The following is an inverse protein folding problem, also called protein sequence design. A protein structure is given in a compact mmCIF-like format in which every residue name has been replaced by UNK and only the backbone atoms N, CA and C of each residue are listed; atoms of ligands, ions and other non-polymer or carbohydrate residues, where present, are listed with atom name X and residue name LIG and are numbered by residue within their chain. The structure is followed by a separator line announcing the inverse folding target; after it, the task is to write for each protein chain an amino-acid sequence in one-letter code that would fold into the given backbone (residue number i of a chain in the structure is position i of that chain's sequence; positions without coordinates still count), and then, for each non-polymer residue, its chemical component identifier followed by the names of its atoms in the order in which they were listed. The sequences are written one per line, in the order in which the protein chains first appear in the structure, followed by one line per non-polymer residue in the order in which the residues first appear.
data_IF_199404474474
#
_entry.id   IF_199404474474
#
_cell.length_a   1.000
_cell.length_b   1.000
_cell.length_c   1.000
_cell.angle_alpha   90.00
_cell.angle_beta   90.00
_cell.angle_gamma   90.00
#
_symmetry.space_group_name_H-M   'P 1'
#
loop_
_entity.id
_entity.type
_entity.pdbx_description
1 polymer ?
#
# COMPACT_ATOMS: atom_id res chain seq x y z
N UNK A 1 3.09 -13.86 9.39
CA UNK A 1 1.97 -12.80 9.45
C UNK A 1 1.38 -13.31 8.37
N UNK A 2 0.36 -13.02 8.14
CA UNK A 2 -1.06 -13.23 7.15
C UNK A 2 -0.89 -12.68 6.07
N UNK A 3 -0.64 -13.13 5.23
CA UNK A 3 -0.50 -11.89 3.30
C UNK A 3 -2.08 -12.68 2.77
N UNK A 4 -1.84 -11.05 2.27
CA UNK A 4 -3.51 -10.99 1.40
C UNK A 4 -2.86 -10.96 -0.14
N UNK A 5 -3.12 -12.32 -0.94
CA UNK A 5 -3.52 -12.08 -2.80
C UNK A 5 -4.05 -11.03 -3.16
N UNK A 6 -3.78 -9.88 -3.82
CA UNK A 6 -4.71 -9.21 -4.62
C UNK A 6 -4.12 -9.35 -6.20
N UNK A 7 -5.28 -9.61 -6.41
CA UNK A 7 -5.32 -10.04 -7.94
C UNK A 7 -5.74 -8.69 -9.02
N UNK A 8 -4.78 -7.93 -9.59
CA UNK A 8 -5.32 -7.02 -10.40
C UNK A 8 -5.71 -7.11 -11.59
N UNK A 9 -6.27 -6.14 -12.09
CA UNK A 9 -6.76 -6.20 -13.09
C UNK A 9 -5.97 -7.20 -14.85
N UNK A 10 -4.95 -7.03 -14.20
CA UNK A 10 -3.54 -7.91 -15.27
C UNK A 10 -3.54 -9.28 -14.90
N UNK A 11 -4.43 -9.65 -14.41
CA UNK A 11 -3.99 -10.86 -13.57
C UNK A 11 -2.99 -10.89 -13.09
N UNK A 12 -2.24 -10.56 -12.46
CA UNK A 12 -0.85 -10.25 -11.34
C UNK A 12 -1.41 -10.45 -9.87
N UNK A 13 -0.90 -11.55 -9.04
CA UNK A 13 -1.16 -11.51 -8.24
C UNK A 13 0.04 -10.60 -7.04
N UNK A 14 0.17 -9.69 -7.09
CA UNK A 14 0.74 -8.49 -5.48
C UNK A 14 0.27 -9.46 -4.21
N UNK A 15 1.09 -10.24 -3.52
CA UNK A 15 1.20 -10.40 -2.06
C UNK A 15 1.52 -8.86 -1.34
N UNK A 16 0.50 -8.89 -0.55
CA UNK A 16 0.32 -7.51 -0.03
C UNK A 16 0.29 -8.38 1.78
N UNK A 17 0.89 -7.56 2.56
CA UNK A 17 1.13 -7.96 4.24
C UNK A 17 -0.15 -7.34 4.32
N UNK A 18 -1.11 -7.83 4.94
CA UNK A 18 -2.29 -7.36 5.77
C UNK A 18 -2.22 -6.66 7.37
N UNK A 19 -2.89 -5.87 7.47
CA UNK A 19 -2.46 -5.09 8.74
C UNK A 19 -2.70 -5.85 10.14
N UNK A 20 -1.59 -5.53 11.09
CA UNK A 20 -1.83 -6.38 12.08
C UNK A 20 -3.08 -5.62 13.12
N UNK A 21 -3.51 -6.50 14.16
CA UNK A 21 -4.40 -5.91 14.95
C UNK A 21 -3.97 -4.93 15.85
N UNK A 22 -2.59 -5.11 15.97
CA UNK A 22 -1.84 -3.90 16.17
C UNK A 22 -1.72 -2.66 16.24
N UNK A 23 -1.86 -2.74 14.62
CA UNK A 23 -2.02 -1.40 13.68
C UNK A 23 -3.26 -0.97 13.81
N UNK A 24 -4.48 -1.86 13.60
CA UNK A 24 -5.75 -1.29 13.69
C UNK A 24 -6.12 -0.69 14.85
N UNK A 25 -5.80 -1.28 15.99
CA UNK A 25 -5.96 -0.99 17.37
C UNK A 25 -5.25 0.49 17.49
N UNK A 26 -3.91 0.88 17.40
CA UNK A 26 -3.47 1.97 17.30
C UNK A 26 -3.90 3.04 16.07
N UNK A 27 -5.12 2.35 15.16
CA UNK A 27 -5.32 3.82 14.21
C UNK A 27 -6.68 3.91 15.11
N UNK A 28 -6.94 3.01 15.47
CA UNK A 28 -9.19 2.99 16.58
C UNK A 28 -8.54 4.42 17.48
N UNK A 29 -7.41 4.03 18.32
CA UNK A 29 -6.85 5.01 19.10
C UNK A 29 -7.00 6.14 18.97
N UNK A 30 -6.01 6.45 17.90
CA UNK A 30 -5.89 7.88 17.16
C UNK A 30 -6.88 8.49 16.63
N UNK A 31 -7.59 7.71 15.77
CA UNK A 31 -8.97 8.44 15.26
C UNK A 31 -10.18 8.49 16.53
N UNK A 32 -10.06 7.57 17.36
CA UNK A 32 -11.45 8.43 18.66
C UNK A 32 -10.31 9.32 19.75
N UNK A 33 -9.10 9.54 19.29
CA UNK A 33 -8.59 10.35 20.28
C UNK A 33 -9.02 11.96 19.82
N UNK A 34 -8.57 12.12 18.01
CA UNK A 34 -9.22 13.06 17.46
C UNK A 34 -10.68 13.39 17.82
N UNK A 35 -11.82 12.43 17.61
CA UNK A 35 -13.09 13.03 17.92
C UNK A 35 -13.25 13.11 18.95
N UNK A 36 -12.53 12.51 20.27
CA UNK A 36 -12.89 12.92 21.66
C UNK A 36 -12.39 14.76 21.68
N UNK A 37 -11.25 15.12 21.18
CA UNK A 37 -11.06 16.35 21.19
C UNK A 37 -12.04 17.50 20.78
N UNK A 38 -12.44 17.06 19.04
CA UNK A 38 -13.39 17.83 18.45
C UNK A 38 -14.69 17.76 19.26
N UNK A 39 -14.96 16.50 20.03
CA UNK A 39 -16.44 16.35 20.93
C UNK A 39 -16.20 18.21 21.96
N UNK A 40 -14.97 17.77 22.51
CA UNK A 40 -14.66 18.65 23.50
C UNK A 40 -14.81 20.00 23.14
N UNK A 41 -13.93 20.32 22.39
CA UNK A 41 -14.02 21.87 21.29
C UNK A 41 -15.55 22.01 21.56
N UNK A 42 -16.26 21.75 20.94
CA UNK A 42 -17.68 21.52 20.43
C UNK A 42 -18.84 21.80 21.68
N UNK A 43 -18.77 20.85 22.32
CA UNK A 43 -19.36 21.17 23.52
C UNK A 43 -18.85 22.56 24.44
N UNK A 44 -17.47 22.50 24.38
CA UNK A 44 -17.34 23.77 24.98
C UNK A 44 -18.09 25.06 24.07
N UNK A 45 -17.89 25.05 22.85
CA UNK A 45 -18.54 26.42 21.96
C UNK A 45 -20.22 26.06 22.27
N UNK A 46 -20.74 25.39 22.27
CA UNK A 46 -21.93 25.16 22.51
C UNK A 46 -22.16 25.42 24.01
N UNK A 47 -21.89 25.11 25.11
CA UNK A 47 -22.04 25.96 26.20
C UNK A 47 -21.90 27.07 26.36
N UNK A 48 -21.13 27.78 25.53
CA UNK A 48 -20.94 29.43 25.70
C UNK A 48 -22.76 29.81 24.96
N UNK A 49 -22.99 29.57 24.40
CA UNK A 49 -24.40 30.07 23.30
C UNK A 49 -25.91 29.70 23.94
N UNK A 50 -25.41 28.76 25.11
CA UNK A 50 -26.74 28.02 25.97
C UNK A 50 -27.52 29.33 26.90
N UNK A 51 -26.63 30.43 27.05
CA UNK A 51 -27.84 31.30 27.91
C UNK A 51 -28.12 32.38 26.68
N UNK A 52 -27.88 32.47 25.64
CA UNK A 52 -28.60 32.73 24.66
C UNK A 52 -29.48 32.51 23.67
N UNK A 53 -29.17 30.97 23.61
CA UNK A 53 -29.82 29.80 22.41
C UNK A 53 -30.95 28.92 23.01
N UNK A 54 -32.52 28.84 22.56
CA UNK A 54 -33.37 27.87 23.42
C UNK A 54 -32.72 26.84 23.32
N UNK A 55 -33.01 26.09 24.17
CA UNK A 55 -32.61 24.38 24.87
C UNK A 55 -32.91 23.53 23.60
N UNK A 56 -34.12 23.77 22.99
CA UNK A 56 -34.48 22.85 21.04
C UNK A 56 -33.50 22.94 20.29
N UNK A 57 -32.73 24.19 20.08
CA UNK A 57 -31.93 24.66 18.86
C UNK A 57 -30.43 23.41 19.68
N UNK A 58 -30.35 23.62 20.75
CA UNK A 58 -28.87 23.27 21.47
C UNK A 58 -29.31 21.79 21.06
N UNK A 59 -29.98 21.06 21.40
CA UNK A 59 -30.14 19.86 21.10
C UNK A 59 -30.42 19.35 19.80
N UNK A 60 -30.65 20.09 18.66
CA UNK A 60 -30.33 20.13 17.52
C UNK A 60 -28.93 20.15 16.73
N UNK A 61 -28.31 20.90 17.56
CA UNK A 61 -26.58 21.10 17.74
C UNK A 61 -26.22 20.03 17.95
N UNK A 62 -26.48 19.20 19.29
CA UNK A 62 -25.99 18.01 19.76
C UNK A 62 -26.34 17.10 18.64
N UNK A 63 -27.09 16.95 18.12
CA UNK A 63 -28.03 15.93 17.24
C UNK A 63 -26.82 16.08 15.74
N UNK A 64 -26.62 17.33 15.57
CA UNK A 64 -25.66 17.45 13.76
C UNK A 64 -24.17 17.04 14.80
N UNK A 65 -23.38 17.28 15.41
CA UNK A 65 -22.34 17.40 15.89
C UNK A 65 -21.92 15.25 15.56
N UNK A 66 -22.72 14.88 16.68
CA UNK A 66 -23.07 13.44 17.06
C UNK A 66 -22.95 12.66 15.39
N UNK A 67 -24.13 13.16 14.42
CA UNK A 67 -23.78 12.36 13.30
C UNK A 67 -22.75 13.23 11.96
N UNK A 68 -22.12 14.31 12.24
CA UNK A 68 -20.52 14.56 11.69
C UNK A 68 -19.32 13.54 12.07
N UNK A 69 -19.49 13.06 13.61
CA UNK A 69 -18.57 12.12 14.32
C UNK A 69 -18.78 10.97 13.62
N UNK A 70 -20.04 10.45 13.97
CA UNK A 70 -21.04 9.36 13.31
C UNK A 70 -19.72 8.96 11.95
N UNK A 71 -20.19 10.25 11.03
CA UNK A 71 -19.98 10.21 9.76
C UNK A 71 -18.23 10.15 9.44
N UNK A 72 -17.54 10.68 10.33
CA UNK A 72 -16.02 11.24 10.23
C UNK A 72 -15.19 9.91 9.37
N UNK A 73 -15.42 8.45 10.19
CA UNK A 73 -14.76 7.18 9.44
C UNK A 73 -15.15 7.21 7.85
N UNK A 74 -16.29 7.76 7.49
CA UNK A 74 -16.95 7.04 6.45
C UNK A 74 -15.93 8.18 5.28
N UNK A 75 -16.27 9.38 5.83
CA UNK A 75 -15.68 10.54 4.64
C UNK A 75 -14.23 10.68 4.61
N UNK A 76 -13.73 10.52 5.75
CA UNK A 76 -11.99 10.12 5.89
C UNK A 76 -11.53 9.60 4.91
N UNK A 77 -11.99 7.85 5.12
CA UNK A 77 -11.63 6.80 4.04
C UNK A 77 -12.05 7.03 2.48
N UNK A 78 -13.34 8.14 2.30
CA UNK A 78 -13.54 8.19 1.04
C UNK A 78 -12.83 9.39 0.17
N UNK A 79 -12.30 10.18 1.03
CA UNK A 79 -11.67 11.41 0.64
C UNK A 79 -10.42 10.94 0.12
N UNK A 80 -9.47 10.43 1.56
CA UNK A 80 -8.43 9.65 1.47
C UNK A 80 -7.57 8.47 0.98
N UNK A 81 -8.67 8.04 0.22
CA UNK A 81 -7.87 6.81 -0.98
C UNK A 81 -8.08 5.61 0.38
N UNK A 82 -9.17 4.91 1.44
CA UNK A 82 -8.91 4.59 2.08
C UNK A 82 -8.25 4.59 3.26
N UNK A 83 -8.04 5.68 3.95
CA UNK A 83 -7.23 6.14 4.79
C UNK A 83 -8.30 7.11 5.61
N UNK A 84 -8.11 7.24 7.20
CA UNK A 84 -8.63 7.83 8.24
C UNK A 84 -7.07 8.41 9.09
N UNK A 85 -7.19 9.74 9.65
CA UNK A 85 -5.81 10.05 10.56
C UNK A 85 -5.17 9.01 10.97
N UNK A 86 -6.00 8.37 11.72
CA UNK A 86 -5.28 7.45 12.27
C UNK A 86 -4.51 6.15 11.85
N UNK A 87 -5.20 5.41 10.69
CA UNK A 87 -4.74 4.75 9.57
C UNK A 87 -3.52 5.40 8.76
N UNK A 88 -3.18 6.33 8.56
CA UNK A 88 -2.50 7.24 7.95
C UNK A 88 -1.17 6.89 8.93
N UNK A 89 -1.11 7.47 10.16
CA UNK A 89 -0.39 7.47 11.31
C UNK A 89 0.26 6.20 11.33
N UNK A 90 -1.01 5.10 11.57
CA UNK A 90 -0.06 3.55 11.81
C UNK A 90 0.20 3.05 10.29
N UNK A 91 0.11 3.67 9.54
CA UNK A 91 0.78 3.09 8.57
C UNK A 91 -0.20 2.10 7.43
N UNK A 92 -1.20 2.15 7.73
CA UNK A 92 -2.18 0.88 7.39
C UNK A 92 -3.10 1.68 6.16
N UNK A 93 -3.65 1.04 5.27
CA UNK A 93 -4.82 1.50 4.13
C UNK A 93 -5.58 0.33 3.95
N UNK A 94 -6.91 0.95 3.10
CA UNK A 94 -7.97 -0.13 2.57
C UNK A 94 -8.16 -0.50 1.32
N UNK A 95 -7.81 -1.17 0.85
CA UNK A 95 -8.04 -1.88 -0.61
C UNK A 95 -8.54 -3.16 -0.98
N UNK A 96 -9.38 -2.86 -2.29
CA UNK A 96 -10.02 -4.04 -2.94
C UNK A 96 -9.02 -5.18 -3.06
N UNK A 97 -9.85 -6.61 -3.12
CA UNK A 97 -9.08 -7.93 -3.18
C UNK A 97 -8.79 -7.98 -4.36
N UNK A 98 -9.65 -7.75 -5.09
CA UNK A 98 -9.52 -7.32 -7.01
C UNK A 98 -8.74 -6.18 -7.48
N UNK A 99 -8.02 -5.72 -6.60
CA UNK A 99 -6.93 -4.52 -7.24
C UNK A 99 -7.30 -3.40 -7.61
N UNK A 100 -8.67 -3.20 -7.67
CA UNK A 100 -9.75 -2.12 -7.54
C UNK A 100 -9.58 -0.67 -6.98
N UNK A 101 -9.57 0.47 -6.73
CA UNK A 101 -9.57 1.34 -5.95
C UNK A 101 -11.04 1.05 -5.15
N UNK A 102 -11.58 1.37 -3.72
CA UNK A 102 -12.43 0.91 -3.01
C UNK A 102 -13.91 1.95 -3.57
N UNK A 103 -14.74 1.26 -3.84
CA UNK A 103 -15.49 2.66 -4.24
C UNK A 103 -16.24 3.03 -3.08
N UNK A 104 -17.12 4.24 -3.88
CA UNK A 104 -18.34 4.94 -2.44
C UNK A 104 -19.00 3.87 -1.40
N UNK A 105 -19.29 2.71 -2.18
CA UNK A 105 -20.91 1.74 -1.92
C UNK A 105 -19.57 0.80 -0.82
N UNK A 106 -18.44 0.23 -1.07
CA UNK A 106 -17.53 -0.39 -0.16
C UNK A 106 -17.21 0.50 0.75
N UNK A 107 -17.18 1.60 0.83
CA UNK A 107 -16.87 2.38 2.19
C UNK A 107 -17.95 2.62 3.11
N UNK A 108 -19.36 2.85 2.30
CA UNK A 108 -20.51 3.00 2.95
C UNK A 108 -20.95 1.48 3.50
N UNK A 109 -21.06 0.32 3.35
CA UNK A 109 -21.14 -0.93 3.68
C UNK A 109 -20.06 -0.88 5.41
N UNK A 110 -19.06 -0.72 4.66
CA UNK A 110 -17.81 -0.42 5.87
C UNK A 110 -18.25 0.12 7.18
N UNK A 111 -18.84 1.15 6.88
CA UNK A 111 -19.52 2.26 7.65
C UNK A 111 -20.51 1.71 7.93
N UNK A 112 -21.56 1.11 7.81
CA UNK A 112 -22.58 0.87 8.04
C UNK A 112 -22.01 -0.50 8.91
N UNK A 113 -21.30 -1.23 9.22
CA UNK A 113 -20.81 -2.42 9.58
C UNK A 113 -20.38 -2.23 11.05
N UNK A 114 -19.79 -0.76 11.06
CA UNK A 114 -18.99 -0.25 12.26
C UNK A 114 -19.06 -0.88 13.47
N UNK A 115 -21.10 -0.41 13.83
CA UNK A 115 -21.29 -1.02 15.46
C UNK A 115 -21.13 -2.39 15.41
N UNK A 116 -21.10 -3.47 14.49
CA UNK A 116 -21.35 -4.89 14.94
C UNK A 116 -19.31 -4.98 14.61
N UNK A 117 -18.64 -4.53 13.56
CA UNK A 117 -17.43 -5.13 13.98
C UNK A 117 -16.86 -4.31 14.98
N UNK A 118 -17.56 -3.29 16.13
CA UNK A 118 -16.75 -3.33 17.26
C UNK A 118 -17.03 -4.39 18.56
N UNK A 119 -17.70 -5.22 18.13
CA UNK A 119 -18.28 -6.46 19.41
C UNK A 119 -17.09 -7.47 18.44
N UNK A 120 -17.46 -7.71 17.09
CA UNK A 120 -17.70 -9.22 16.69
C UNK A 120 -15.66 -9.04 15.79
N UNK A 121 -15.76 -7.59 15.53
CA UNK A 121 -14.70 -7.36 14.18
C UNK A 121 -13.37 -8.17 14.51
N UNK A 122 -12.71 -8.03 15.84
CA UNK A 122 -11.48 -8.68 16.59
C UNK A 122 -11.72 -10.29 16.10
N UNK A 123 -12.95 -10.45 16.44
CA UNK A 123 -12.69 -12.14 16.31
C UNK A 123 -12.76 -12.44 14.83
N UNK A 124 -13.21 -11.68 13.99
CA UNK A 124 -13.35 -12.03 12.14
C UNK A 124 -11.88 -12.25 11.69
N UNK A 125 -11.30 -10.83 11.88
CA UNK A 125 -9.96 -10.62 11.95
C UNK A 125 -9.15 -11.47 12.33
N UNK A 126 -9.30 -12.52 13.35
CA UNK A 126 -8.19 -13.63 13.80
C UNK A 126 -8.54 -14.92 12.54
N UNK A 127 -9.62 -15.58 12.73
CA UNK A 127 -10.35 -16.53 11.91
C UNK A 127 -10.31 -15.94 10.55
N UNK A 128 -10.17 -15.27 9.87
CA UNK A 128 -10.38 -14.81 8.38
C UNK A 128 -8.87 -14.77 7.51
N UNK A 129 -8.83 -15.86 6.70
CA UNK A 129 -7.37 -16.30 6.08
C UNK A 129 -6.76 -14.68 5.53
N UNK A 130 -7.97 -13.49 5.41
CA UNK A 130 -7.26 -11.92 4.92
C UNK A 130 -7.09 -11.00 5.87
N UNK A 131 -7.21 -11.67 7.52
CA UNK A 131 -7.32 -10.94 8.52
C UNK A 131 -8.80 -9.75 8.32
N UNK A 132 -9.94 -10.21 7.65
CA UNK A 132 -10.83 -9.19 7.36
C UNK A 132 -11.41 -8.77 8.43
N UNK A 133 -12.22 -7.80 8.50
CA UNK A 133 -13.32 -7.70 9.55
C UNK A 133 -14.39 -7.65 8.75
N UNK A 134 -16.16 -8.01 9.19
CA UNK A 134 -17.34 -8.19 8.85
C UNK A 134 -17.19 -7.54 7.49
N UNK A 135 -17.56 -6.04 8.02
CA UNK A 135 -17.46 -4.82 7.09
C UNK A 135 -16.48 -4.78 6.17
N UNK A 136 -15.13 -5.57 6.11
CA UNK A 136 -14.53 -5.96 5.10
C UNK A 136 -14.47 -6.73 4.05
N UNK A 137 -15.53 -8.20 4.83
CA UNK A 137 -15.72 -8.70 3.82
C UNK A 137 -17.26 -8.55 3.26
N UNK A 138 -17.81 -8.03 3.57
CA UNK A 138 -19.39 -7.51 3.06
C UNK A 138 -18.83 -6.56 1.52
N UNK A 139 -17.63 -5.56 2.05
CA UNK A 139 -16.94 -4.87 1.07
C UNK A 139 -16.31 -5.38 0.14
N UNK A 140 -16.12 -6.69 0.23
CA UNK A 140 -14.99 -7.39 -0.72
C UNK A 140 -13.65 -6.78 -0.62
N UNK A 141 -13.36 -5.96 0.80
CA UNK A 141 -11.61 -5.21 0.60
C UNK A 141 -11.18 -5.55 2.09
N UNK A 142 -9.34 -5.77 2.27
CA UNK A 142 -9.15 -5.92 3.22
C UNK A 142 -7.90 -4.83 4.18
N UNK A 143 -7.87 -4.51 4.76
CA UNK A 143 -6.45 -3.61 5.34
C UNK A 143 -5.38 -4.02 5.36
N UNK A 144 -4.30 -3.21 4.66
CA UNK A 144 -3.00 -3.59 4.26
C UNK A 144 -2.11 -3.06 4.53
N UNK A 145 -1.19 -3.16 4.98
CA UNK A 145 0.14 -2.55 5.09
C UNK A 145 0.55 -1.73 4.18
N UNK A 146 0.77 0.01 4.48
CA UNK A 146 1.17 0.57 3.23
C UNK A 146 2.54 0.50 3.30
N UNK A 147 3.32 -0.57 2.66
CA UNK A 147 4.30 -0.60 2.35
C UNK A 147 5.33 0.60 1.82
N UNK A 148 5.69 1.33 2.47
CA UNK A 148 6.66 2.34 1.86
C UNK A 148 7.38 1.73 0.91
N UNK A 149 7.18 1.42 -0.23
CA UNK A 149 7.74 0.72 -1.56
C UNK A 149 8.97 1.33 -1.73
N UNK A 150 10.04 1.13 -1.41
CA UNK A 150 11.29 1.54 -2.09
C UNK A 150 11.11 1.02 -3.34
N UNK A 151 10.15 2.26 -4.11
CA UNK A 151 10.56 1.92 -5.76
C UNK A 151 12.40 1.33 -5.59
N UNK A 152 12.65 0.60 -6.14
CA UNK A 152 13.78 -0.03 -6.05
C UNK A 152 14.75 0.68 -6.92
N UNK A 153 15.92 1.36 -6.56
CA UNK A 153 16.45 2.49 -6.58
C UNK A 153 16.95 2.23 -8.03
N UNK A 154 16.36 0.88 -8.97
CA UNK A 154 16.45 0.32 -9.79
C UNK A 154 15.30 1.09 -10.78
N UNK A 155 13.88 1.10 -10.03
CA UNK A 155 13.06 2.27 -10.85
C UNK A 155 13.06 3.90 -10.84
N UNK A 156 13.70 4.19 -9.95
CA UNK A 156 14.19 5.81 -10.13
C UNK A 156 15.37 5.77 -10.97
N UNK A 157 15.80 4.96 -11.74
CA UNK A 157 17.39 5.00 -12.38
C UNK A 157 16.46 4.58 -13.54
N UNK A 158 15.13 3.57 -13.93
CA UNK A 158 14.52 3.77 -15.26
C UNK A 158 13.82 4.82 -15.81
N UNK A 159 13.65 5.85 -14.52
CA UNK A 159 12.99 7.01 -15.03
C UNK A 159 14.19 8.24 -15.10
N UNK A 160 14.93 7.58 -15.03
CA UNK A 160 16.48 8.02 -15.84
C UNK A 160 17.26 7.80 -16.33
N UNK A 161 16.02 7.18 -17.64
CA UNK A 161 17.20 6.64 -18.97
C UNK A 161 16.53 7.71 -19.92
N UNK A 162 17.70 8.76 -19.23
CA UNK A 162 17.79 10.14 -19.78
C UNK A 162 17.64 10.42 -21.13
N UNK A 163 16.84 11.00 -21.78
CA UNK A 163 17.56 11.19 -23.77
C UNK A 163 18.43 10.80 -23.78
N UNK A 164 20.05 10.67 -23.55
CA UNK A 164 20.88 10.82 -23.62
C UNK A 164 21.83 9.34 -23.40
N UNK A 165 20.86 8.29 -22.98
CA UNK A 165 21.24 6.73 -22.57
C UNK A 165 21.76 6.09 -24.05
N UNK A 166 23.40 5.81 -23.49
CA UNK A 166 23.54 4.83 -24.52
C UNK A 166 23.73 3.24 -24.31
N UNK A 167 23.44 2.39 -24.78
CA UNK A 167 23.31 1.08 -24.25
C UNK A 167 25.01 0.65 -24.49
N UNK A 168 25.52 -0.13 -23.82
CA UNK A 168 26.72 -0.12 -23.49
C UNK A 168 26.84 -1.90 -24.04
N UNK A 169 25.96 -2.73 -23.63
CA UNK A 169 26.07 -3.86 -24.35
C UNK A 169 24.71 -4.37 -25.54
N UNK A 170 24.33 -4.30 -26.72
CA UNK A 170 23.93 -4.30 -27.78
C UNK A 170 22.93 -5.78 -27.56
N UNK A 171 23.91 -6.64 -27.25
CA UNK A 171 23.57 -8.14 -26.97
C UNK A 171 22.13 -8.26 -25.98
N UNK A 172 22.18 -7.27 -25.04
CA UNK A 172 20.64 -7.33 -23.72
C UNK A 172 19.36 -7.01 -24.68
N UNK A 173 19.29 -7.08 -25.97
CA UNK A 173 18.28 -7.13 -26.68
C UNK A 173 17.64 -8.47 -26.73
N UNK A 174 18.91 -9.71 -26.82
CA UNK A 174 17.93 -11.19 -27.24
C UNK A 174 18.10 -11.52 -25.53
N UNK A 175 17.85 -10.85 -24.25
CA UNK A 175 17.76 -11.42 -22.85
C UNK A 175 16.15 -12.00 -23.00
N UNK A 176 15.51 -13.31 -22.59
CA UNK A 176 14.08 -13.46 -22.42
C UNK A 176 13.54 -12.91 -21.50
N UNK A 177 12.57 -12.71 -20.88
CA UNK A 177 12.17 -12.10 -19.48
C UNK A 177 12.16 -12.86 -18.61
N UNK A 178 12.50 -13.66 -18.66
CA UNK A 178 12.58 -14.68 -17.52
C UNK A 178 14.16 -14.54 -16.89
N UNK A 179 14.98 -14.27 -17.66
CA UNK A 179 16.30 -14.04 -17.43
C UNK A 179 16.32 -12.17 -16.82
N UNK A 180 15.87 -11.28 -17.31
CA UNK A 180 15.57 -10.06 -16.95
C UNK A 180 14.76 -10.33 -15.72
N UNK A 181 13.45 -11.03 -15.63
CA UNK A 181 13.36 -10.96 -14.38
C UNK A 181 13.94 -11.58 -13.15
N UNK A 182 15.42 -12.54 -13.05
CA UNK A 182 15.80 -13.00 -12.26
C UNK A 182 16.98 -12.35 -12.04
N UNK A 183 17.28 -11.03 -12.98
CA UNK A 183 18.54 -10.77 -12.80
C UNK A 183 17.54 -9.37 -11.98
N UNK A 184 16.58 -8.88 -12.22
CA UNK A 184 15.87 -7.91 -11.05
C UNK A 184 14.98 -8.57 -9.59
N UNK A 185 15.42 -9.80 -9.45
CA UNK A 185 15.14 -10.71 -8.44
C UNK A 185 16.26 -10.55 -7.52
N UNK A 186 17.33 -10.83 -8.10
CA UNK A 186 18.69 -10.44 -7.32
C UNK A 186 19.66 -9.48 -6.98
N UNK A 187 19.04 -8.44 -7.62
CA UNK A 187 19.55 -7.24 -7.45
C UNK A 187 18.82 -6.72 -6.40
N UNK A 188 17.55 -6.93 -6.27
CA UNK A 188 16.82 -6.50 -5.05
C UNK A 188 16.80 -7.60 -4.02
N UNK A 189 17.74 -8.27 -3.69
CA UNK A 189 17.86 -9.33 -2.27
C UNK A 189 18.69 -7.95 -1.46
N UNK A 190 18.58 -8.59 -0.22
CA UNK A 190 19.05 -7.58 0.95
C UNK A 190 20.28 -8.34 0.85
N UNK A 191 21.45 -7.46 1.18
CA UNK A 191 23.04 -7.04 0.96
C UNK A 191 23.31 -8.42 1.90
N UNK A 192 23.41 -9.12 1.66
CA UNK A 192 24.31 -10.87 2.48
C UNK A 192 25.15 -11.51 1.29
N UNK A 193 26.04 -12.06 1.96
CA UNK A 193 26.87 -13.21 1.42
C UNK A 193 26.10 -14.24 0.37
N UNK A 194 24.81 -14.36 0.27
CA UNK A 194 24.29 -15.49 -0.99
C UNK A 194 23.81 -14.45 -1.72
N UNK A 195 23.58 -13.18 -1.88
CA UNK A 195 23.23 -12.20 -2.44
C UNK A 195 24.72 -12.13 -3.58
N UNK A 196 25.51 -12.10 -3.02
CA UNK A 196 27.09 -11.75 -3.48
C UNK A 196 27.63 -13.00 -4.32
N UNK A 197 27.08 -14.31 -4.14
CA UNK A 197 27.53 -15.35 -4.67
C UNK A 197 26.77 -15.82 -6.24
N UNK A 198 25.02 -15.64 -5.93
CA UNK A 198 23.99 -15.14 -6.81
C UNK A 198 24.83 -14.21 -7.47
N UNK A 199 24.81 -13.04 -7.14
CA UNK A 199 25.43 -12.11 -8.53
C UNK A 199 25.88 -12.71 -9.29
N UNK A 200 27.55 -13.15 -8.97
CA UNK A 200 28.52 -13.77 -9.35
C UNK A 200 28.04 -15.00 -9.96
N UNK A 201 27.50 -15.80 -9.53
CA UNK A 201 27.04 -17.12 -10.38
C UNK A 201 26.05 -16.10 -12.09
N UNK A 202 25.40 -15.64 -11.68
CA UNK A 202 24.20 -14.88 -12.47
C UNK A 202 25.08 -13.98 -13.64
N UNK A 203 26.41 -13.54 -13.08
CA UNK A 203 27.05 -12.46 -14.31
C UNK A 203 28.01 -13.43 -15.24
N UNK A 204 28.38 -14.37 -14.50
CA UNK A 204 28.82 -15.36 -15.05
C UNK A 204 28.16 -16.22 -16.25
N UNK A 205 27.18 -16.51 -16.09
CA UNK A 205 26.21 -17.56 -16.76
C UNK A 205 25.85 -16.61 -18.25
N UNK A 206 25.37 -15.76 -17.78
CA UNK A 206 25.16 -13.98 -18.17
C UNK A 206 25.78 -13.84 -19.69
N UNK A 207 27.54 -13.69 -19.13
CA UNK A 207 28.30 -12.90 -20.12
C UNK A 207 28.71 -14.53 -20.92
N UNK A 208 28.83 -15.33 -20.35
CA UNK A 208 28.85 -17.08 -21.38
C UNK A 208 27.42 -16.83 -22.30
N UNK A 209 26.07 -16.81 -22.00
CA UNK A 209 24.99 -16.56 -23.46
C UNK A 209 25.54 -15.54 -23.86
N UNK A 210 26.05 -14.24 -23.57
CA UNK A 210 25.81 -13.31 -24.35
C UNK A 210 26.90 -12.99 -25.00
N UNK A 211 28.36 -13.84 -24.85
CA UNK A 211 29.62 -13.84 -25.12
C UNK A 211 30.06 -12.45 -25.08
N UNK A 212 30.14 -11.88 -23.72
CA UNK A 212 30.33 -10.86 -23.34
C UNK A 212 31.66 -10.82 -22.26
N UNK A 213 32.58 -10.48 -22.21
CA UNK A 213 34.08 -10.16 -21.21
C UNK A 213 33.66 -10.14 -19.93
N UNK A 214 33.71 -11.02 -18.84
CA UNK A 214 33.55 -11.72 -17.36
C UNK A 214 34.05 -10.37 -16.99
N UNK A 215 33.08 -8.84 -16.45
CA UNK A 215 33.48 -7.35 -16.02
C UNK A 215 33.76 -8.23 -14.22
N UNK A 216 34.87 -7.40 -13.66
CA UNK A 216 35.03 -7.97 -12.27
C UNK A 216 34.10 -7.36 -11.18
N UNK A 217 33.50 -6.20 -11.62
CA UNK A 217 31.87 -5.96 -11.02
C UNK A 217 30.62 -6.45 -11.60
N UNK A 218 30.43 -7.33 -10.75
CA UNK A 218 28.95 -8.77 -11.27
C UNK A 218 27.81 -7.52 -10.84
N UNK A 219 27.47 -6.94 -9.92
CA UNK A 219 26.61 -5.49 -9.78
C UNK A 219 26.48 -4.78 -10.79
N UNK A 220 27.26 -3.98 -10.83
CA UNK A 220 27.92 -3.06 -12.52
C UNK A 220 27.59 -3.78 -13.77
N UNK A 221 27.94 -4.64 -13.82
CA UNK A 221 27.68 -5.25 -15.24
C UNK A 221 26.11 -5.97 -15.33
N UNK A 222 25.07 -6.55 -14.19
CA UNK A 222 24.08 -6.66 -13.87
C UNK A 222 23.27 -5.43 -14.23
N UNK A 223 23.26 -4.57 -13.40
CA UNK A 223 22.90 -3.46 -13.48
C UNK A 223 22.56 -2.39 -14.96
N UNK A 224 23.55 -2.79 -16.10
CA UNK A 224 23.83 -1.80 -16.92
C UNK A 224 23.50 -3.00 -17.87
N UNK A 225 23.16 -4.09 -18.18
CA UNK A 225 22.32 -5.48 -18.86
C UNK A 225 21.00 -5.17 -18.74
N UNK A 226 20.62 -4.89 -17.39
CA UNK A 226 19.28 -4.43 -17.36
C UNK A 226 18.59 -3.27 -18.32
N UNK A 227 19.41 -2.41 -17.50
CA UNK A 227 19.12 -0.68 -18.09
C UNK A 227 19.21 -0.69 -19.67
N UNK A 228 19.99 -1.85 -20.02
CA UNK A 228 20.13 -1.88 -22.42
C UNK A 228 19.26 -2.65 -22.10
N UNK A 229 18.67 -3.38 -21.85
CA UNK A 229 17.53 -4.33 -22.14
C UNK A 229 16.53 -2.98 -21.80
N UNK A 230 16.17 -2.32 -20.81
CA UNK A 230 14.81 -1.68 -21.28
C UNK A 230 14.92 -0.28 -22.04
N UNK A 231 16.23 -0.36 -22.58
CA UNK A 231 16.20 0.87 -23.02
C UNK A 231 15.95 0.19 -25.08
N UNK A 232 16.04 -0.78 -25.26
CA UNK A 232 16.03 -1.44 -26.36
C UNK A 232 14.18 -2.04 -25.95
N UNK A 233 14.01 -2.35 -24.85
CA UNK A 233 12.90 -3.11 -25.22
C UNK A 233 11.24 -1.43 -25.12
N UNK A 234 11.76 -0.23 -24.92
CA UNK A 234 11.18 1.02 -25.10
C UNK A 234 11.52 1.78 -26.38
N UNK A 235 12.40 0.94 -27.43
CA UNK A 235 11.98 1.67 -28.47
C UNK A 235 11.69 0.87 -29.92
N UNK A 236 11.05 -0.24 -29.14
CA UNK A 236 10.48 -1.06 -30.24
C UNK A 236 8.80 -0.63 -30.46
N UNK A 237 8.31 0.22 -28.89
CA UNK A 237 7.04 0.80 -29.12
C UNK A 237 6.92 2.46 -29.62
#
# INVERSE_FOLDING_TARGET
MAQTSIITGQYVRIQQTAATVFQRLMAWVIDGFIISITTVILAAMTSTLSDVVSSDVMKVFAIAILLLEALYPFFMETLNNGQSVGKMAAGIRVVCLDGTKPSLSAFFIRWLTLPIDMFLGLAFIIFTKNSQRIGDLGAGTAVVRRSKSKEPEILKSLYYVSHNYQPTYPEANTLTMRQVATIEKVLNMEHNLRRDTYMARLSWKLSNILSLPVTADNEKFLITLYNDFQYYATKVV
#
